data_IF_374395752945
#
_entry.id   IF_374395752945
#
_cell.length_a   1.000
_cell.length_b   1.000
_cell.length_c   1.000
_cell.angle_alpha   90.00
_cell.angle_beta   90.00
_cell.angle_gamma   90.00
#
_symmetry.space_group_name_H-M   'P 1'
#
loop_
_entity.id
_entity.type
_entity.pdbx_description
1 polymer ?
#
# COMPACT_ATOMS: atom_id res chain seq x y z
N UNK A 1 -19.17 20.71 45.11
CA UNK A 1 -18.75 19.50 44.88
C UNK A 1 -19.74 18.84 43.97
N UNK A 2 -20.80 19.23 43.22
CA UNK A 2 -21.80 18.77 42.67
C UNK A 2 -20.87 19.34 41.14
N UNK A 3 -20.52 20.35 41.18
CA UNK A 3 -19.88 20.68 39.16
C UNK A 3 -18.61 20.14 38.94
N UNK A 4 -17.72 19.57 40.03
CA UNK A 4 -16.27 18.86 39.84
C UNK A 4 -16.87 17.20 39.44
N UNK A 5 -17.97 16.38 40.26
CA UNK A 5 -18.10 15.61 39.91
C UNK A 5 -19.22 15.54 38.32
N UNK A 6 -19.84 16.45 38.20
CA UNK A 6 -20.51 16.57 36.77
C UNK A 6 -19.78 16.16 35.65
N UNK A 7 -18.47 17.45 35.68
CA UNK A 7 -17.09 17.53 34.81
C UNK A 7 -16.24 16.03 35.05
N UNK A 8 -16.29 15.69 35.91
CA UNK A 8 -15.36 14.47 35.84
C UNK A 8 -16.43 13.25 34.79
N UNK A 9 -17.90 13.20 35.41
CA UNK A 9 -18.84 12.27 35.10
C UNK A 9 -18.58 12.46 33.22
N UNK A 10 -18.72 13.95 32.44
CA UNK A 10 -18.94 13.86 31.34
C UNK A 10 -17.74 13.68 30.70
N UNK A 11 -16.42 14.06 31.23
CA UNK A 11 -15.37 13.41 30.95
C UNK A 11 -14.92 12.34 30.49
N UNK A 12 -15.24 11.43 31.13
CA UNK A 12 -15.32 9.90 31.55
C UNK A 12 -16.43 9.10 30.24
N UNK A 13 -17.29 9.95 30.36
CA UNK A 13 -18.38 9.73 28.83
C UNK A 13 -17.52 9.77 28.20
N UNK A 14 -17.27 11.17 27.30
CA UNK A 14 -16.62 11.46 26.25
C UNK A 14 -15.51 10.79 25.89
N UNK A 15 -15.20 10.45 27.13
CA UNK A 15 -14.05 9.64 27.03
C UNK A 15 -14.11 8.02 26.51
N UNK A 16 -15.26 7.77 27.08
CA UNK A 16 -15.87 6.42 26.96
C UNK A 16 -15.99 6.19 24.98
N UNK A 17 -17.13 7.18 25.09
CA UNK A 17 -17.51 7.49 24.31
C UNK A 17 -16.78 7.79 22.69
N UNK A 18 -15.92 8.48 22.99
CA UNK A 18 -14.18 8.25 21.73
C UNK A 18 -13.80 7.06 21.88
N UNK A 19 -13.37 6.55 23.32
CA UNK A 19 -12.78 4.99 22.84
C UNK A 19 -13.96 4.09 22.01
N UNK A 20 -15.45 3.87 22.31
CA UNK A 20 -16.40 3.53 21.80
C UNK A 20 -16.40 3.87 19.73
N UNK A 21 -16.06 5.33 19.55
CA UNK A 21 -16.53 5.91 18.31
C UNK A 21 -15.05 5.23 17.53
N UNK A 22 -13.78 5.05 18.02
CA UNK A 22 -12.51 4.94 17.20
C UNK A 22 -12.80 3.42 17.01
N UNK A 23 -13.36 2.49 17.72
CA UNK A 23 -13.28 0.95 17.67
C UNK A 23 -14.08 0.50 16.31
N UNK A 24 -14.50 1.08 15.63
CA UNK A 24 -14.89 0.58 14.18
C UNK A 24 -13.21 -0.07 13.53
N UNK A 25 -12.65 -0.71 13.60
CA UNK A 25 -11.55 -1.31 13.01
C UNK A 25 -11.71 -1.26 11.35
N UNK A 26 -11.09 -0.88 10.55
CA UNK A 26 -11.28 -1.22 9.55
C UNK A 26 -9.22 -2.08 9.27
N UNK A 27 -9.23 -3.43 9.05
CA UNK A 27 -8.23 -3.84 8.76
C UNK A 27 -7.22 -4.14 7.44
N UNK A 28 -6.00 -3.74 7.04
CA UNK A 28 -5.31 -4.37 5.88
C UNK A 28 -5.78 -3.75 4.95
N UNK A 29 -5.11 -3.11 4.24
CA UNK A 29 -5.52 -2.84 2.56
C UNK A 29 -4.40 -3.89 1.78
N UNK A 30 -4.40 -5.50 1.40
CA UNK A 30 -3.62 -5.88 0.61
C UNK A 30 -3.69 -5.22 -0.88
N UNK A 31 -2.42 -5.62 -1.73
CA UNK A 31 -2.31 -5.25 -2.78
C UNK A 31 -2.42 -7.13 -2.95
N UNK A 32 -3.64 -7.47 -3.87
CA UNK A 32 -4.16 -8.50 -4.49
C UNK A 32 -3.57 -8.95 -5.91
N UNK A 33 -3.44 -8.02 -6.53
CA UNK A 33 -3.08 -7.79 -7.79
C UNK A 33 -2.31 -6.81 -8.63
N UNK A 34 -1.30 -6.50 -9.35
CA UNK A 34 -0.79 -5.50 -10.27
C UNK A 34 -0.95 -6.01 -11.73
N UNK A 35 -1.49 -6.16 -12.60
CA UNK A 35 -1.07 -6.09 -13.76
C UNK A 35 -1.00 -4.47 -14.62
N UNK A 36 -0.24 -4.64 -15.64
CA UNK A 36 0.13 -3.47 -16.43
C UNK A 36 -0.68 -3.56 -17.89
N UNK A 37 -0.60 -2.60 -18.56
CA UNK A 37 -1.15 -2.89 -20.38
C UNK A 37 0.79 -3.29 -21.18
N UNK A 38 0.50 -3.44 -22.52
CA UNK A 38 1.16 -4.15 -22.90
C UNK A 38 2.57 -2.76 -23.09
N UNK A 39 2.08 -1.42 -22.53
CA UNK A 39 3.62 -0.46 -23.02
C UNK A 39 4.08 0.07 -21.73
N UNK A 40 3.73 -0.95 -20.40
CA UNK A 40 3.91 -0.51 -19.19
C UNK A 40 3.30 1.11 -18.47
N UNK A 41 2.84 1.64 -19.31
CA UNK A 41 2.30 3.10 -19.01
C UNK A 41 1.19 3.07 -18.04
N UNK A 42 0.49 1.60 -18.30
CA UNK A 42 -0.93 1.88 -17.14
C UNK A 42 -0.94 0.74 -16.32
N UNK A 43 -0.99 1.08 -14.94
CA UNK A 43 -0.54 -0.11 -14.22
C UNK A 43 -2.21 -0.40 -13.44
N UNK A 44 -2.52 -1.26 -13.32
CA UNK A 44 -4.02 -1.16 -12.67
C UNK A 44 -3.76 -2.28 -11.25
N UNK A 45 -4.12 -1.89 -10.45
CA UNK A 45 -3.88 -2.27 -9.19
C UNK A 45 -4.88 -2.66 -8.13
N UNK A 46 -5.13 -4.23 -8.13
CA UNK A 46 -6.29 -4.88 -7.45
C UNK A 46 -5.48 -4.93 -6.24
N UNK A 47 -6.54 -4.56 -5.10
CA UNK A 47 -6.60 -4.71 -3.91
C UNK A 47 -8.22 -4.78 -2.87
N UNK A 48 -7.92 -4.91 -1.63
CA UNK A 48 -8.86 -4.90 -0.69
C UNK A 48 -8.81 -4.54 0.83
N UNK A 49 -9.71 -3.87 0.91
CA UNK A 49 -9.89 -3.44 2.47
C UNK A 49 -10.74 -3.84 3.22
N UNK A 50 -10.06 -4.70 4.68
CA UNK A 50 -11.26 -5.68 5.37
C UNK A 50 -11.71 -4.65 5.99
N UNK A 51 -12.81 -4.45 6.21
CA UNK A 51 -13.80 -3.97 7.27
C UNK A 51 -14.31 -4.77 8.05
N UNK A 52 -13.84 -4.40 9.68
CA UNK A 52 -14.84 -5.10 11.31
C UNK A 52 -15.16 -4.66 11.77
N UNK A 53 -16.77 -4.11 11.38
CA UNK A 53 -17.65 -3.35 12.30
C UNK A 53 -17.88 -4.39 13.71
N UNK A 54 -18.11 -3.29 14.40
CA UNK A 54 -18.37 -4.40 16.08
C UNK A 54 -19.63 -5.28 16.06
N UNK A 55 -20.79 -4.85 15.62
CA UNK A 55 -21.90 -5.59 15.70
C UNK A 55 -22.13 -6.36 14.41
N UNK A 56 -21.17 -6.79 13.68
CA UNK A 56 -21.62 -7.29 11.96
C UNK A 56 -20.68 -8.05 11.84
N UNK A 57 -20.64 -8.83 10.30
CA UNK A 57 -19.59 -9.60 10.34
C UNK A 57 -18.63 -8.86 8.89
N UNK A 58 -17.48 -9.42 9.73
CA UNK A 58 -16.16 -8.61 8.57
C UNK A 58 -16.66 -8.95 7.32
N UNK A 59 -16.20 -7.81 6.08
CA UNK A 59 -16.52 -7.82 5.46
C UNK A 59 -15.18 -7.00 4.63
N UNK A 60 -15.18 -7.45 3.06
CA UNK A 60 -14.07 -6.82 2.00
C UNK A 60 -14.97 -5.87 1.37
N UNK A 61 -13.83 -5.13 0.90
CA UNK A 61 -14.02 -4.07 0.18
C UNK A 61 -13.10 -4.03 -0.69
N UNK A 62 -13.46 -4.16 -2.13
CA UNK A 62 -12.25 -4.81 -3.27
C UNK A 62 -12.30 -3.33 -4.12
N UNK A 63 -11.17 -2.89 -4.69
CA UNK A 63 -10.98 -1.45 -5.45
C UNK A 63 -9.68 -2.28 -6.28
N UNK A 64 -10.25 -1.39 -7.47
CA UNK A 64 -9.45 -1.01 -8.69
C UNK A 64 -9.06 0.78 -8.92
N UNK A 65 -7.54 0.67 -8.67
CA UNK A 65 -7.06 1.74 -9.18
C UNK A 65 -5.96 1.19 -10.71
N UNK A 66 -6.04 2.59 -11.27
CA UNK A 66 -5.26 2.51 -12.50
C UNK A 66 -4.34 4.15 -12.04
N UNK A 67 -2.83 3.72 -12.08
CA UNK A 67 -1.79 4.57 -12.26
C UNK A 67 -1.03 4.66 -13.66
N UNK A 68 -1.48 5.72 -14.11
CA UNK A 68 -0.67 6.42 -15.00
C UNK A 68 0.57 7.02 -15.00
N UNK A 69 1.54 6.22 -15.62
CA UNK A 69 2.88 6.44 -15.44
C UNK A 69 3.39 7.53 -16.28
N UNK A 70 3.09 8.29 -17.57
CA UNK A 70 3.24 9.03 -18.06
C UNK A 70 3.23 10.36 -17.44
N UNK A 71 2.29 10.18 -16.61
CA UNK A 71 2.08 11.65 -16.02
C UNK A 71 1.61 11.41 -14.61
N UNK A 72 2.30 10.13 -13.83
CA UNK A 72 2.03 10.39 -12.71
C UNK A 72 0.60 10.20 -11.85
N UNK A 73 -0.33 10.21 -12.56
CA UNK A 73 -1.74 10.32 -12.20
C UNK A 73 -2.23 9.16 -11.68
N UNK A 74 -3.41 9.06 -10.43
CA UNK A 74 -4.03 8.05 -10.13
C UNK A 74 -5.42 8.33 -10.37
N UNK A 75 -6.08 7.28 -10.80
CA UNK A 75 -7.71 6.98 -11.27
C UNK A 75 -8.13 5.88 -10.42
N UNK A 76 -9.09 6.04 -9.56
CA UNK A 76 -10.32 5.17 -8.89
C UNK A 76 -11.19 4.94 -9.48
N UNK A 77 -11.43 3.63 -9.67
CA UNK A 77 -12.33 2.55 -10.43
C UNK A 77 -13.43 2.69 -9.99
N UNK A 78 -14.11 1.72 -9.89
CA UNK A 78 -15.50 1.16 -8.90
C UNK A 78 -14.82 0.51 -7.63
N UNK A 79 -15.85 0.25 -6.77
CA UNK A 79 -15.84 -0.92 -5.94
C UNK A 79 -16.50 -1.82 -5.44
N UNK A 80 -16.45 -3.14 -5.10
CA UNK A 80 -17.65 -3.83 -4.95
C UNK A 80 -17.27 -4.84 -3.41
N UNK A 81 -18.27 -4.62 -2.57
CA UNK A 81 -18.26 -5.95 -1.24
C UNK A 81 -18.15 -6.85 -1.85
N UNK A 82 -17.50 -8.09 -1.03
CA UNK A 82 -17.34 -9.92 -1.28
C UNK A 82 -16.65 -10.37 -0.95
N UNK A 83 -15.97 -11.03 -1.23
CA UNK A 83 -14.90 -12.45 -0.90
C UNK A 83 -14.03 -12.92 -1.84
N UNK A 84 -12.70 -12.86 -2.15
CA UNK A 84 -11.61 -13.00 -3.19
C UNK A 84 -12.14 -11.61 -4.48
N UNK A 85 -11.03 -11.68 -4.80
CA UNK A 85 -10.61 -10.56 -6.00
C UNK A 85 -10.49 -12.50 -7.29
N UNK A 86 -11.53 -11.96 -8.25
CA UNK A 86 -11.03 -13.52 -9.67
C UNK A 86 -10.49 -11.91 -10.50
N UNK A 87 -9.89 -11.80 -11.11
CA UNK A 87 -9.74 -10.68 -11.93
C UNK A 87 -10.81 -11.09 -13.63
N UNK A 88 -11.05 -12.24 -13.91
CA UNK A 88 -12.28 -12.58 -14.90
C UNK A 88 -13.54 -12.06 -14.54
N UNK A 89 -13.71 -11.58 -12.78
CA UNK A 89 -15.43 -11.09 -12.42
C UNK A 89 -15.37 -10.41 -13.02
N UNK A 90 -17.04 -9.88 -12.84
CA UNK A 90 -17.94 -9.03 -13.68
C UNK A 90 -17.79 -7.57 -13.02
N UNK A 91 -17.12 -7.55 -11.93
CA UNK A 91 -16.33 -6.41 -11.10
C UNK A 91 -15.53 -5.75 -11.78
N UNK A 92 -14.31 -6.39 -12.49
CA UNK A 92 -12.97 -6.52 -12.79
C UNK A 92 -13.66 -5.40 -14.30
N UNK A 93 -14.08 -6.28 -15.25
CA UNK A 93 -15.39 -5.51 -16.17
C UNK A 93 -16.72 -4.13 -15.96
N UNK A 94 -16.92 -4.17 -15.14
CA UNK A 94 -17.47 -2.62 -15.03
C UNK A 94 -16.38 -1.80 -14.68
N UNK A 95 -15.57 -2.03 -13.69
CA UNK A 95 -14.84 -1.09 -13.06
C UNK A 95 -13.47 -0.62 -13.90
N UNK A 96 -13.15 -1.46 -15.22
CA UNK A 96 -12.61 -1.19 -16.41
C UNK A 96 -12.90 -0.05 -17.44
N UNK A 97 -14.56 -0.59 -17.88
CA UNK A 97 -15.49 0.67 -18.59
C UNK A 97 -15.20 1.79 -17.76
N UNK A 98 -15.67 1.89 -16.44
CA UNK A 98 -15.73 3.06 -15.64
C UNK A 98 -13.98 3.73 -16.09
N UNK A 99 -13.05 2.97 -15.43
CA UNK A 99 -12.20 3.54 -15.72
C UNK A 99 -11.71 4.21 -17.12
N UNK A 100 -11.43 3.47 -17.83
CA UNK A 100 -11.42 4.05 -19.47
C UNK A 100 -12.78 5.18 -20.06
N UNK A 101 -13.93 5.10 -19.29
CA UNK A 101 -14.47 6.53 -19.46
C UNK A 101 -13.56 7.64 -18.89
N UNK A 102 -13.43 7.62 -17.99
CA UNK A 102 -12.71 8.25 -17.04
C UNK A 102 -11.31 9.19 -17.22
N UNK A 103 -10.99 8.24 -18.03
CA UNK A 103 -9.61 8.28 -18.63
C UNK A 103 -9.53 8.76 -20.26
N UNK A 104 -10.66 8.48 -20.58
CA UNK A 104 -11.27 9.12 -22.17
C UNK A 104 -10.50 8.06 -23.31
N UNK A 105 -10.18 6.44 -23.00
CA UNK A 105 -9.56 6.26 -23.95
C UNK A 105 -10.14 4.77 -23.33
N UNK A 106 -9.48 3.63 -24.15
CA UNK A 106 -9.90 2.12 -23.93
C UNK A 106 -8.94 1.82 -23.44
N UNK A 107 -8.77 1.18 -21.86
CA UNK A 107 -7.60 0.42 -21.28
C UNK A 107 -7.82 -0.67 -21.64
N UNK A 108 -6.68 -1.51 -21.84
CA UNK A 108 -6.49 -3.06 -22.16
C UNK A 108 -5.49 -3.72 -21.65
N UNK A 109 -5.06 -4.67 -20.17
CA UNK A 109 -4.05 -4.73 -19.23
C UNK A 109 -4.05 -6.37 -20.21
N UNK A 110 -2.63 -6.55 -20.06
CA UNK A 110 -2.10 -7.81 -20.57
C UNK A 110 -1.57 -8.22 -19.18
N UNK A 111 -2.49 -9.73 -18.74
CA UNK A 111 -2.58 -10.06 -17.39
C UNK A 111 -1.61 -11.11 -17.11
N UNK A 112 -0.97 -11.40 -18.28
CA UNK A 112 -0.35 -12.98 -18.83
C UNK A 112 1.27 -12.12 -18.75
N UNK A 113 1.05 -10.53 -19.07
CA UNK A 113 2.81 -10.47 -18.92
C UNK A 113 3.46 -10.44 -17.98
N UNK A 114 4.91 -10.55 -17.52
CA UNK A 114 5.34 -10.81 -16.28
C UNK A 114 5.56 -9.38 -16.45
N UNK A 115 5.44 -8.46 -15.08
CA UNK A 115 5.75 -7.29 -14.61
C UNK A 115 6.22 -7.15 -13.59
N UNK A 116 7.13 -8.08 -12.76
CA UNK A 116 8.29 -8.34 -11.83
C UNK A 116 8.86 -8.28 -12.16
N UNK A 117 9.92 -6.87 -11.57
CA UNK A 117 11.65 -6.88 -12.11
C UNK A 117 12.12 -8.07 -11.74
N UNK A 118 12.62 -8.29 -12.65
CA UNK A 118 13.36 -9.85 -12.71
C UNK A 118 14.33 -10.21 -11.46
N UNK A 119 15.46 -9.10 -12.02
CA UNK A 119 16.72 -8.49 -11.07
C UNK A 119 16.84 -8.38 -9.93
N UNK A 120 15.53 -7.70 -8.84
CA UNK A 120 16.00 -6.88 -8.13
C UNK A 120 14.79 -7.82 -6.76
N UNK A 121 15.94 -8.08 -6.02
CA UNK A 121 15.55 -8.60 -5.08
C UNK A 121 14.34 -7.99 -3.75
N UNK A 122 13.34 -8.00 -3.68
CA UNK A 122 13.13 -6.99 -1.94
C UNK A 122 13.74 -8.05 -0.97
N UNK A 123 14.02 -7.51 0.13
CA UNK A 123 14.31 -8.27 1.29
C UNK A 123 13.93 -7.36 2.65
N UNK A 124 12.93 -8.58 3.66
CA UNK A 124 13.05 -7.48 4.67
C UNK A 124 13.39 -7.87 5.63
N UNK A 125 13.37 -7.13 6.48
CA UNK A 125 14.25 -7.62 8.27
C UNK A 125 14.11 -6.53 8.89
N UNK A 126 14.01 -7.27 10.13
CA UNK A 126 13.33 -6.84 11.71
C UNK A 126 14.82 -6.28 12.44
N UNK A 127 14.67 -5.36 12.77
CA UNK A 127 16.16 -4.47 13.55
C UNK A 127 15.10 -5.51 15.03
N UNK A 128 14.38 -6.21 15.29
CA UNK A 128 14.00 -6.86 16.65
C UNK A 128 13.96 -8.20 16.44
N UNK A 129 14.63 -8.75 15.17
CA UNK A 129 14.72 -10.29 15.14
C UNK A 129 15.96 -10.57 16.28
N UNK A 130 15.90 -11.70 16.84
CA UNK A 130 17.10 -12.05 17.95
C UNK A 130 18.12 -12.37 17.19
N UNK A 131 19.18 -11.87 17.38
CA UNK A 131 20.97 -12.04 17.23
C UNK A 131 21.12 -13.37 17.13
N UNK A 132 20.33 -14.46 16.92
CA UNK A 132 20.13 -15.84 16.38
C UNK A 132 20.06 -16.00 14.97
N UNK A 133 19.07 -15.03 13.98
CA UNK A 133 18.99 -14.97 13.27
C UNK A 133 19.66 -15.01 12.17
N UNK A 134 20.04 -15.32 11.05
CA UNK A 134 21.61 -15.48 10.11
C UNK A 134 21.19 -14.30 9.16
N UNK A 135 21.43 -13.18 9.38
CA UNK A 135 21.21 -11.91 8.07
C UNK A 135 21.35 -12.32 6.90
N UNK A 136 20.67 -12.68 6.07
CA UNK A 136 20.47 -12.79 4.66
C UNK A 136 21.48 -12.10 3.81
N UNK A 137 22.19 -12.48 2.87
CA UNK A 137 23.94 -11.86 2.29
C UNK A 137 22.68 -11.16 1.24
N UNK A 138 22.62 -9.93 0.97
CA UNK A 138 22.33 -8.68 0.30
C UNK A 138 22.97 -9.32 -1.26
N UNK A 139 21.82 -8.96 -2.40
CA UNK A 139 22.26 -9.52 -3.89
C UNK A 139 22.54 -8.47 -4.69
N UNK A 140 23.43 -8.43 -5.39
CA UNK A 140 23.89 -7.33 -5.77
C UNK A 140 22.84 -6.09 -6.23
N UNK A 141 21.83 -7.13 -6.82
CA UNK A 141 20.54 -5.66 -6.70
C UNK A 141 19.70 -5.93 -5.99
N UNK A 142 19.09 -5.12 -5.03
CA UNK A 142 17.89 -5.33 -3.88
C UNK A 142 17.64 -4.28 -3.21
N UNK A 143 16.31 -4.09 -2.68
CA UNK A 143 15.93 -3.70 -1.82
C UNK A 143 15.52 -3.77 -0.66
N UNK A 144 16.21 -3.46 0.26
CA UNK A 144 16.25 -3.48 1.61
C UNK A 144 15.11 -3.27 2.17
N UNK A 145 14.39 -3.21 3.10
CA UNK A 145 12.94 -2.86 3.60
C UNK A 145 13.17 -3.35 5.14
N UNK A 146 13.60 -2.44 6.11
CA UNK A 146 14.13 -2.72 7.81
C UNK A 146 13.08 -1.57 8.25
N UNK A 147 12.49 -2.55 9.41
CA UNK A 147 11.60 -2.19 10.08
C UNK A 147 12.96 -1.69 11.80
N UNK A 148 12.44 -0.11 11.64
CA UNK A 148 13.25 0.58 12.67
C UNK A 148 12.92 0.57 14.18
N UNK A 149 11.79 1.24 14.37
CA UNK A 149 11.28 0.91 15.28
C UNK A 149 9.57 1.14 15.44
N UNK A 150 8.08 0.87 15.92
CA UNK A 150 7.40 0.98 16.50
C UNK A 150 7.04 1.67 17.30
N UNK A 151 6.43 3.11 17.50
CA UNK A 151 5.65 3.53 18.35
C UNK A 151 4.55 3.33 19.07
N UNK A 152 4.37 3.87 20.33
CA UNK A 152 2.71 3.32 21.00
C UNK A 152 1.61 3.65 20.34
N UNK A 153 1.71 4.52 19.10
CA UNK A 153 0.29 4.60 18.49
C UNK A 153 0.86 3.09 17.32
N UNK A 154 1.52 2.32 17.06
CA UNK A 154 1.66 1.55 16.24
C UNK A 154 2.79 1.85 14.91
N UNK A 155 2.71 3.25 14.68
CA UNK A 155 3.49 3.67 14.05
C UNK A 155 4.74 3.77 13.72
N UNK A 156 5.51 2.25 12.64
CA UNK A 156 6.73 2.46 12.70
C UNK A 156 7.40 3.22 11.25
N UNK A 157 9.14 3.43 11.65
CA UNK A 157 9.72 3.95 10.87
C UNK A 157 9.82 2.69 9.94
N UNK A 158 10.20 3.00 8.83
CA UNK A 158 10.78 2.01 7.56
C UNK A 158 12.15 2.71 7.13
N UNK A 159 12.81 2.13 6.89
CA UNK A 159 14.14 2.19 6.46
C UNK A 159 14.24 1.53 4.70
N UNK A 160 14.76 2.38 3.79
CA UNK A 160 14.77 1.33 2.47
C UNK A 160 15.88 1.88 2.07
N UNK A 161 16.56 0.82 1.91
CA UNK A 161 18.28 0.63 1.41
C UNK A 161 17.97 0.07 -0.45
N UNK A 162 18.82 0.56 -0.75
CA UNK A 162 18.40 0.74 -2.24
C UNK A 162 20.02 0.40 -2.44
N UNK A 163 20.25 -1.09 -2.94
CA UNK A 163 21.47 -1.65 -3.67
C UNK A 163 21.51 -1.80 -5.07
N UNK A 164 22.58 -1.96 -5.81
CA UNK A 164 22.98 -1.90 -7.10
C UNK A 164 24.39 -2.19 -7.08
N UNK A 165 24.32 -2.80 -7.97
CA UNK A 165 26.10 -3.72 -8.10
C UNK A 165 26.50 -4.05 -7.12
N UNK A 166 25.88 -4.22 -5.93
CA UNK A 166 26.53 -4.93 -4.43
C UNK A 166 26.73 -3.45 -3.94
N UNK A 167 25.98 -2.14 -4.22
CA UNK A 167 26.94 -1.02 -3.35
C UNK A 167 25.30 -0.24 -3.46
N UNK A 168 24.91 0.04 -1.63
CA UNK A 168 24.19 0.96 -1.56
C UNK A 168 24.13 2.48 -2.03
N UNK A 169 23.30 2.54 -3.00
CA UNK A 169 23.23 3.97 -3.60
C UNK A 169 22.25 4.57 -3.17
N UNK A 170 21.44 4.41 -2.03
CA UNK A 170 20.35 5.47 -1.33
C UNK A 170 19.78 4.54 -0.47
N UNK A 171 19.48 5.60 0.79
CA UNK A 171 18.98 5.10 1.88
C UNK A 171 17.54 6.03 2.11
N UNK A 172 16.60 5.72 2.28
CA UNK A 172 15.34 6.55 2.79
C UNK A 172 14.78 6.10 4.13
N UNK A 173 14.35 6.82 4.82
CA UNK A 173 13.32 6.97 6.13
C UNK A 173 12.31 7.34 5.89
N UNK A 174 11.35 6.61 6.12
CA UNK A 174 9.92 7.20 5.71
C UNK A 174 9.03 6.48 6.86
N UNK A 175 7.69 6.90 7.30
CA UNK A 175 6.64 6.50 8.24
C UNK A 175 5.67 5.54 7.27
N UNK A 176 5.42 4.43 7.61
CA UNK A 176 5.54 3.11 7.43
C UNK A 176 5.06 1.73 7.86
N UNK A 177 4.87 1.17 7.76
CA UNK A 177 4.80 -0.40 8.56
C UNK A 177 5.95 -1.19 7.29
N UNK A 178 6.73 -2.08 8.27
CA UNK A 178 7.97 -2.84 7.52
C UNK A 178 7.17 -4.07 7.55
N UNK A 179 5.90 -4.77 8.22
CA UNK A 179 5.49 -5.60 7.40
C UNK A 179 4.39 -5.79 6.25
N UNK A 180 4.50 -4.28 5.26
CA UNK A 180 4.08 -4.53 4.23
C UNK A 180 4.72 -4.91 2.85
N UNK A 181 4.18 -5.75 1.93
CA UNK A 181 4.35 -6.39 0.47
C UNK A 181 4.89 -5.60 -0.11
N UNK A 182 6.35 -5.36 0.05
CA UNK A 182 6.82 -4.29 -1.14
C UNK A 182 7.20 -5.10 -2.28
N UNK A 183 6.45 -4.55 -3.38
CA UNK A 183 6.82 -5.36 -4.58
C UNK A 183 7.23 -4.27 -5.74
N UNK A 184 8.38 -4.68 -6.38
CA UNK A 184 8.96 -3.84 -7.32
C UNK A 184 8.55 -4.30 -8.58
N UNK A 185 8.33 -3.51 -9.49
CA UNK A 185 7.58 -3.72 -10.94
C UNK A 185 8.59 -3.19 -11.90
N UNK A 186 8.72 -3.72 -12.85
CA UNK A 186 9.86 -3.10 -14.47
C UNK A 186 8.43 -1.84 -14.91
N UNK A 187 9.06 -0.77 -15.61
CA UNK A 187 8.84 0.70 -16.00
C UNK A 187 9.25 0.00 -17.80
N UNK A 188 8.58 1.01 -18.33
CA UNK A 188 9.23 1.11 -20.11
C UNK A 188 11.05 1.34 -19.99
N UNK A 189 11.33 2.37 -18.97
CA UNK A 189 12.69 2.97 -18.85
C UNK A 189 13.37 1.81 -18.19
N UNK A 190 14.45 1.75 -18.53
CA UNK A 190 15.26 0.60 -17.82
C UNK A 190 16.03 1.14 -16.45
N UNK A 191 16.26 2.36 -16.17
CA UNK A 191 16.91 2.86 -15.03
C UNK A 191 15.57 3.76 -13.89
N UNK A 192 14.28 3.21 -14.24
CA UNK A 192 13.14 3.30 -13.25
C UNK A 192 12.62 1.65 -13.03
N UNK A 193 11.79 1.82 -11.75
CA UNK A 193 11.27 1.06 -11.19
C UNK A 193 10.08 1.37 -10.15
N UNK A 194 8.89 0.24 -10.77
CA UNK A 194 7.63 0.86 -9.95
C UNK A 194 7.71 -0.05 -8.70
N UNK A 195 8.06 0.55 -7.59
CA UNK A 195 7.14 -0.15 -6.36
C UNK A 195 6.00 0.23 -5.96
N UNK A 196 5.42 -0.86 -5.17
CA UNK A 196 4.05 -0.55 -4.73
C UNK A 196 3.91 -1.40 -3.37
N UNK A 197 3.57 -1.07 -2.36
CA UNK A 197 3.65 -1.32 -1.36
C UNK A 197 2.55 -0.84 -0.47
N UNK A 198 1.41 -2.02 0.78
CA UNK A 198 0.29 -1.31 1.48
C UNK A 198 0.84 -0.16 2.27
N UNK A 199 0.23 0.21 3.01
CA UNK A 199 0.82 1.27 4.13
C UNK A 199 -0.90 1.35 5.02
N UNK A 200 -0.35 0.80 6.07
CA UNK A 200 -1.75 0.92 7.53
C UNK A 200 -1.39 1.64 8.67
N UNK A 201 -2.58 1.75 9.32
CA UNK A 201 -2.05 2.26 10.56
C UNK A 201 -3.54 3.41 11.45
N UNK A 202 -3.20 4.78 11.41
CA UNK A 202 -4.83 5.01 11.03
C UNK A 202 -5.73 5.31 9.90
N UNK A 203 -4.83 5.50 8.85
CA UNK A 203 -5.57 5.55 7.56
C UNK A 203 -5.12 4.22 6.84
N UNK A 204 -5.61 3.54 6.10
CA UNK A 204 -5.19 2.27 5.46
C UNK A 204 -5.24 2.53 3.47
N UNK A 205 -4.24 1.98 2.83
CA UNK A 205 -4.27 1.98 1.46
C UNK A 205 -3.16 1.72 1.06
N UNK A 206 -2.78 2.54 -0.36
CA UNK A 206 -1.63 1.86 -1.55
C UNK A 206 -0.49 2.55 -1.28
N UNK A 207 0.39 2.62 -1.37
CA UNK A 207 1.67 3.66 -1.32
C UNK A 207 2.51 3.46 -2.61
N UNK A 208 2.72 4.27 -3.66
CA UNK A 208 3.38 3.93 -4.70
C UNK A 208 4.43 4.67 -4.91
N UNK A 209 5.50 4.76 -5.67
CA UNK A 209 6.63 4.95 -5.70
C UNK A 209 7.37 4.63 -6.84
N UNK A 210 7.85 5.99 -7.52
CA UNK A 210 8.69 5.47 -9.28
C UNK A 210 10.11 6.14 -8.53
N UNK A 211 11.14 4.86 -8.91
CA UNK A 211 12.53 5.39 -8.14
C UNK A 211 13.33 5.47 -9.30
N UNK A 212 14.01 6.43 -9.59
CA UNK A 212 15.41 6.15 -10.78
C UNK A 212 16.17 5.05 -10.10
N UNK A 213 16.96 4.06 -10.78
CA UNK A 213 17.87 3.21 -9.61
C UNK A 213 19.44 4.18 -10.12
N UNK A 214 19.25 4.53 -10.53
CA UNK A 214 20.89 5.62 -11.20
C UNK A 214 21.54 6.08 -9.91
N UNK A 215 20.72 7.02 -9.21
CA UNK A 215 20.88 7.11 -7.15
C UNK A 215 19.84 7.16 -6.41
N UNK A 216 18.70 6.03 -6.48
CA UNK A 216 17.96 5.83 -5.80
C UNK A 216 16.59 6.61 -5.39
N UNK A 217 16.68 8.02 -5.87
CA UNK A 217 15.81 8.66 -5.52
C UNK A 217 14.58 8.59 -6.34
N UNK A 218 13.66 9.09 -5.51
CA UNK A 218 11.95 8.82 -5.59
C UNK A 218 11.94 10.30 -6.49
N UNK A 219 11.42 9.67 -7.86
CA UNK A 219 11.09 10.66 -8.83
C UNK A 219 9.50 10.89 -8.78
N UNK A 220 8.81 10.29 -8.02
CA UNK A 220 6.87 10.51 -7.61
C UNK A 220 6.98 9.19 -6.41
N UNK A 221 6.48 9.35 -5.36
CA UNK A 221 6.21 9.29 -4.03
C UNK A 221 4.69 9.83 -3.71
N UNK A 222 3.23 8.85 -3.76
CA UNK A 222 2.32 9.29 -3.50
C UNK A 222 1.31 7.67 -2.77
N UNK A 223 1.22 8.14 -1.74
CA UNK A 223 -0.25 7.29 -0.92
C UNK A 223 -1.56 7.51 -0.99
N UNK A 224 -2.12 6.82 -1.40
CA UNK A 224 -3.59 6.87 -0.97
C UNK A 224 -4.15 6.24 -0.04
N UNK A 225 -4.64 7.14 0.34
CA UNK A 225 -6.04 7.07 1.73
C UNK A 225 -7.10 6.57 1.17
N UNK A 226 -7.39 5.45 1.82
CA UNK A 226 -9.18 5.37 2.08
C UNK A 226 -9.67 5.75 3.30
N UNK A 227 -9.99 7.02 2.38
CA UNK A 227 -10.64 7.81 3.53
C UNK A 227 -12.09 7.09 4.45
N UNK A 228 -12.19 6.89 5.74
CA UNK A 228 -13.10 6.20 6.29
C UNK A 228 -14.48 6.99 5.97
N UNK A 229 -15.00 6.71 5.11
CA UNK A 229 -16.42 7.36 5.14
C UNK A 229 -17.22 6.54 5.78
N UNK A 230 -17.51 7.86 7.25
CA UNK A 230 -18.68 7.61 7.36
C UNK A 230 -19.71 7.78 7.07
N UNK A 231 -20.33 6.64 6.37
CA UNK A 231 -21.95 6.39 6.45
C UNK A 231 -22.51 6.75 7.54
#
# INVERSE_FOLDING_TARGET
>A
MLILVTVGCSVLVFGLIFLFIVKKKTKIHAIDAVVADNTLNFYHIFGHSMYMPDDSPSYEVYRHYVFNLSNYQFTAGDHQRGKGIDLNSPFVERSMETLSKKLGRTLSPAPNKAIKHPEIKVIHRDLNASDTEVMEKIPANAFVVTKLRENDMGLSKVRLEIYRNGIEIRKHEFRGWAEHDFRIYETPFSNQVLMIYSKGGINFGIALAVIDLTNGDFLFDQYITETKRNR
#
